data_IF_331436546875
#
_entry.id   IF_331436546875
#
_cell.length_a   1.000
_cell.length_b   1.000
_cell.length_c   1.000
_cell.angle_alpha   90.00
_cell.angle_beta   90.00
_cell.angle_gamma   90.00
#
_symmetry.space_group_name_H-M   'P 1'
#
loop_
_entity.id
_entity.type
_entity.pdbx_description
1 polymer ?
#
# COMPACT_ATOMS: atom_id res chain seq x y z
N UNK A 1 -37.44 47.19 -36.72
CA UNK A 1 -37.47 45.71 -35.60
C UNK A 1 -36.78 45.43 -35.42
N UNK A 2 -36.64 44.76 -34.25
CA UNK A 2 -35.22 44.30 -33.83
C UNK A 2 -34.83 42.54 -34.36
N UNK A 3 -33.45 42.74 -34.68
CA UNK A 3 -33.17 41.15 -35.53
C UNK A 3 -32.85 40.18 -34.01
N UNK A 4 -33.10 39.13 -33.76
CA UNK A 4 -32.50 38.54 -32.32
C UNK A 4 -30.83 38.08 -32.74
N UNK A 5 -30.26 38.65 -31.84
CA UNK A 5 -28.97 38.11 -31.72
C UNK A 5 -28.89 37.16 -30.64
N UNK A 6 -28.76 36.11 -30.73
CA UNK A 6 -28.12 34.93 -29.56
C UNK A 6 -27.21 34.34 -30.06
N UNK A 7 -25.99 34.41 -29.06
CA UNK A 7 -24.81 33.29 -29.55
C UNK A 7 -24.34 33.08 -27.77
N UNK A 8 -24.34 31.89 -27.47
CA UNK A 8 -23.76 30.87 -27.52
C UNK A 8 -22.72 30.82 -26.04
N UNK A 9 -23.12 29.92 -25.13
CA UNK A 9 -22.66 29.62 -23.78
C UNK A 9 -21.71 28.81 -24.56
N UNK A 10 -20.48 28.72 -24.01
CA UNK A 10 -19.10 28.12 -24.05
C UNK A 10 -19.27 27.12 -22.91
N UNK A 11 -19.60 26.40 -22.59
CA UNK A 11 -19.23 25.43 -21.40
C UNK A 11 -18.56 24.79 -22.30
N UNK A 12 -17.02 24.93 -21.91
CA UNK A 12 -16.01 24.27 -21.57
C UNK A 12 -15.95 23.30 -20.15
N UNK A 13 -16.42 21.63 -20.78
CA UNK A 13 -16.37 20.86 -20.14
C UNK A 13 -15.24 20.02 -20.02
N UNK A 14 -14.18 20.77 -18.90
CA UNK A 14 -12.43 20.49 -18.37
C UNK A 14 -12.89 18.84 -18.23
N UNK A 15 -13.29 17.65 -18.30
CA UNK A 15 -12.42 16.29 -18.26
C UNK A 15 -11.08 16.69 -17.74
N UNK A 16 -11.07 16.54 -16.22
CA UNK A 16 -10.19 16.48 -15.33
C UNK A 16 -9.84 14.82 -15.80
N UNK A 17 -8.87 14.10 -16.43
CA UNK A 17 -8.72 13.04 -16.62
C UNK A 17 -7.82 12.85 -15.28
N UNK A 18 -8.66 11.97 -14.34
CA UNK A 18 -8.26 11.37 -13.37
C UNK A 18 -7.56 9.86 -13.40
N UNK A 19 -5.74 9.98 -14.04
CA UNK A 19 -5.00 9.17 -14.32
C UNK A 19 -4.59 9.22 -12.94
N UNK A 20 -5.57 7.79 -12.52
CA UNK A 20 -4.94 7.25 -11.35
C UNK A 20 -3.93 6.82 -10.76
N UNK A 21 -3.19 7.06 -9.93
CA UNK A 21 -1.71 6.72 -10.27
C UNK A 21 -1.54 5.37 -9.36
N UNK A 22 -1.85 4.04 -10.42
CA UNK A 22 -1.80 3.06 -9.58
C UNK A 22 -0.39 2.32 -9.72
N UNK A 23 -0.52 1.00 -8.91
CA UNK A 23 0.91 0.27 -8.71
C UNK A 23 0.61 -1.22 -8.56
N UNK A 24 1.13 -2.17 -8.45
CA UNK A 24 0.64 -3.13 -7.55
C UNK A 24 1.78 -4.03 -6.96
N UNK A 25 1.72 -4.68 -6.19
CA UNK A 25 2.80 -5.37 -5.22
C UNK A 25 2.86 -6.52 -5.73
N UNK A 26 3.97 -7.15 -6.04
CA UNK A 26 4.42 -8.26 -6.87
C UNK A 26 4.86 -9.21 -5.74
N UNK A 27 6.02 -8.81 -4.83
CA UNK A 27 6.28 -10.19 -3.61
C UNK A 27 6.09 -8.82 -2.58
N UNK A 28 6.05 -9.48 -1.27
CA UNK A 28 5.30 -10.88 -1.10
C UNK A 28 4.19 -10.98 -1.45
N UNK A 29 3.56 -11.81 -2.24
CA UNK A 29 1.98 -12.11 -3.03
C UNK A 29 0.88 -11.65 -2.37
N UNK A 30 0.48 -10.17 -3.20
CA UNK A 30 -0.77 -9.20 -2.32
C UNK A 30 -1.71 -10.04 -2.74
N UNK A 31 -2.57 -9.58 -1.93
CA UNK A 31 -4.09 -9.74 -1.90
C UNK A 31 -4.77 -9.69 -3.17
N UNK A 32 -5.61 -10.18 -3.84
CA UNK A 32 -6.53 -9.84 -4.71
C UNK A 32 -6.79 -7.85 -4.74
N UNK A 33 -6.47 -7.67 -6.02
CA UNK A 33 -6.66 -6.10 -5.56
C UNK A 33 -7.99 -5.50 -6.51
N UNK A 34 -8.61 -4.96 -5.62
CA UNK A 34 -9.80 -4.29 -6.26
C UNK A 34 -9.15 -2.64 -6.85
N UNK A 35 -8.95 -2.74 -8.04
CA UNK A 35 -8.69 -1.20 -8.70
C UNK A 35 -9.56 -0.12 -8.16
N UNK A 36 -10.88 -0.13 -8.00
CA UNK A 36 -12.00 0.86 -7.56
C UNK A 36 -11.79 1.50 -6.63
N UNK A 37 -11.32 0.65 -5.19
CA UNK A 37 -10.88 0.56 -3.89
C UNK A 37 -9.86 0.66 -3.68
N UNK A 38 -8.51 0.77 -4.28
CA UNK A 38 -7.24 0.84 -3.89
C UNK A 38 -7.00 2.13 -3.01
N UNK A 39 -7.45 3.20 -2.67
CA UNK A 39 -7.80 3.81 -1.97
C UNK A 39 -8.21 3.86 -0.78
N UNK A 40 -8.61 2.55 -0.44
CA UNK A 40 -9.09 1.85 0.68
C UNK A 40 -8.33 0.86 1.24
N UNK A 41 -8.19 0.38 3.00
CA UNK A 41 -7.46 -0.24 3.31
C UNK A 41 -7.45 -1.47 2.75
N UNK A 42 -5.99 -2.12 2.33
CA UNK A 42 -5.87 -3.05 1.60
C UNK A 42 -6.35 -3.24 0.27
N UNK A 43 -6.40 -2.28 -0.71
CA UNK A 43 -6.91 -1.95 -1.72
C UNK A 43 -8.62 -2.26 -1.84
N UNK A 44 -8.95 -2.12 -0.76
CA UNK A 44 -10.27 -2.74 -0.69
C UNK A 44 -10.97 -4.28 -0.41
N UNK A 45 -10.10 -5.06 -0.02
CA UNK A 45 -9.61 -6.23 0.42
C UNK A 45 -9.74 -6.73 1.81
N UNK A 46 -10.42 -6.46 2.96
CA UNK A 46 -9.88 -6.53 4.42
C UNK A 46 -9.94 -7.65 4.99
N UNK A 47 -10.69 -8.65 4.26
CA UNK A 47 -10.59 -10.03 4.68
C UNK A 47 -9.63 -10.74 3.63
N UNK A 48 -9.18 -11.87 4.52
CA UNK A 48 -7.95 -12.71 4.15
C UNK A 48 -8.39 -14.20 3.57
N UNK A 49 -7.81 -14.57 2.49
CA UNK A 49 -7.84 -15.95 2.64
C UNK A 49 -6.26 -17.09 3.34
N UNK A 50 -6.24 -17.88 4.10
CA UNK A 50 -5.36 -18.31 4.66
C UNK A 50 -4.28 -19.10 4.46
N UNK A 51 -4.89 -19.39 3.38
CA UNK A 51 -4.65 -20.36 1.79
C UNK A 51 -3.02 -19.32 1.21
N UNK A 52 -2.97 -18.48 1.54
CA UNK A 52 -2.28 -17.17 0.27
C UNK A 52 -0.99 -16.97 1.63
N UNK A 53 -0.83 -16.82 2.23
CA UNK A 53 0.72 -16.94 3.23
C UNK A 53 1.68 -17.01 3.17
N UNK A 54 2.53 -16.62 2.50
CA UNK A 54 3.88 -16.36 2.10
C UNK A 54 4.85 -16.38 3.07
N UNK A 55 6.04 -17.40 3.05
CA UNK A 55 7.55 -17.33 4.18
C UNK A 55 7.68 -15.91 4.16
N UNK A 56 7.87 -15.05 5.38
CA UNK A 56 8.84 -13.71 5.32
C UNK A 56 9.79 -13.75 6.56
N UNK A 57 10.84 -13.73 6.72
CA UNK A 57 12.13 -13.56 7.37
C UNK A 57 11.47 -12.48 8.64
N UNK A 58 11.61 -13.19 9.81
CA UNK A 58 11.47 -12.72 11.00
C UNK A 58 13.05 -11.69 11.10
N UNK A 59 14.13 -12.59 11.00
CA UNK A 59 15.56 -11.71 11.71
C UNK A 59 16.70 -11.85 10.12
N UNK A 60 15.87 -12.14 9.17
CA UNK A 60 17.10 -11.47 7.89
C UNK A 60 16.41 -10.67 6.99
N UNK A 61 17.16 -10.14 6.11
CA UNK A 61 16.48 -9.09 5.24
C UNK A 61 15.62 -9.83 4.26
N UNK A 62 14.59 -9.55 3.78
CA UNK A 62 13.54 -9.64 2.99
C UNK A 62 13.15 -8.55 1.76
N UNK A 63 12.10 -8.90 0.58
CA UNK A 63 12.30 -8.10 -0.29
C UNK A 63 10.41 -7.67 -0.38
N UNK A 64 10.24 -6.53 -0.27
CA UNK A 64 9.07 -5.81 -0.62
C UNK A 64 9.40 -5.44 -2.47
N UNK A 65 8.60 -6.09 -3.36
CA UNK A 65 8.69 -5.31 -4.58
C UNK A 65 7.16 -5.09 -4.99
N UNK A 66 7.05 -4.06 -5.83
CA UNK A 66 5.99 -3.40 -6.83
C UNK A 66 6.56 -2.97 -8.10
N UNK A 67 5.61 -2.65 -8.95
CA UNK A 67 5.18 -1.86 -10.10
C UNK A 67 4.26 -1.31 -10.29
N UNK A 68 5.47 0.43 -10.22
CA UNK A 68 4.75 1.77 -10.14
C UNK A 68 4.23 1.98 -11.45
N UNK A 69 3.27 2.65 -11.96
CA UNK A 69 2.63 2.62 -13.45
C UNK A 69 2.85 4.72 -13.39
N UNK A 70 3.96 5.29 -12.23
CA UNK A 70 3.89 7.02 -12.09
C UNK A 70 5.38 7.12 -12.67
N UNK A 71 5.25 8.83 -12.60
CA UNK A 71 6.82 9.18 -13.09
C UNK A 71 7.77 9.24 -12.05
N UNK A 72 6.91 9.61 -10.97
CA UNK A 72 7.48 9.60 -9.62
C UNK A 72 6.16 9.25 -8.45
N UNK A 73 6.60 8.64 -7.79
CA UNK A 73 5.51 8.22 -6.39
C UNK A 73 6.32 8.33 -4.84
N UNK A 74 5.92 8.69 -4.20
CA UNK A 74 6.36 8.20 -2.47
C UNK A 74 5.80 7.04 -1.90
N UNK A 75 6.49 5.91 -1.39
CA UNK A 75 6.35 4.81 -0.81
C UNK A 75 6.82 4.42 0.28
N UNK A 76 5.80 3.99 1.33
CA UNK A 76 6.36 2.98 2.29
C UNK A 76 5.93 1.96 3.07
N UNK A 77 5.99 1.41 3.53
CA UNK A 77 6.41 0.05 3.90
C UNK A 77 5.91 -0.06 5.42
N UNK A 78 4.97 -0.94 6.05
CA UNK A 78 4.24 -0.97 7.19
C UNK A 78 3.30 -1.83 7.45
N UNK A 79 4.04 -2.47 8.92
CA UNK A 79 3.59 -3.92 9.41
C UNK A 79 2.60 -4.05 10.65
N UNK A 80 1.58 -4.82 10.01
CA UNK A 80 0.63 -5.50 11.18
C UNK A 80 1.20 -6.74 11.71
N UNK A 81 1.13 -7.02 12.67
CA UNK A 81 1.38 -8.59 13.82
C UNK A 81 -0.44 -9.12 14.46
N UNK A 82 -0.92 -8.34 14.14
CA UNK A 82 -2.06 -8.66 14.11
C UNK A 82 -2.52 -9.92 13.34
N UNK A 83 -3.39 -10.96 13.52
CA UNK A 83 -3.89 -11.78 12.78
C UNK A 83 -4.46 -11.78 11.74
N UNK A 84 -5.71 -10.53 11.55
CA UNK A 84 -6.36 -11.28 10.84
C UNK A 84 -6.81 -9.31 10.72
N UNK A 85 -5.75 -8.23 10.19
CA UNK A 85 -6.09 -6.94 10.33
C UNK A 85 -6.69 -6.32 9.45
N UNK A 86 -8.12 -5.55 9.63
CA UNK A 86 -9.14 -4.75 8.72
C UNK A 86 -9.51 -3.31 8.88
N UNK A 87 -8.21 -2.75 9.49
CA UNK A 87 -7.95 -1.49 9.31
C UNK A 87 -6.38 -0.61 9.65
N UNK A 88 -6.41 0.39 9.01
CA UNK A 88 -4.87 1.30 9.55
C UNK A 88 -4.35 1.31 11.15
N UNK A 89 -5.35 0.97 12.18
CA UNK A 89 -5.15 1.08 13.17
C UNK A 89 -4.16 -0.01 13.59
N UNK A 90 -4.55 -1.10 13.17
CA UNK A 90 -3.60 -2.73 13.65
C UNK A 90 -1.98 -2.38 13.26
N UNK A 91 -2.04 -1.10 11.75
CA UNK A 91 -0.51 -1.60 11.91
C UNK A 91 0.10 -0.46 12.96
N UNK A 92 -0.73 0.18 13.98
CA UNK A 92 0.43 0.70 14.89
C UNK A 92 0.48 0.28 16.47
N UNK A 93 1.44 0.33 17.09
CA UNK A 93 1.77 -0.34 18.51
C UNK A 93 2.05 1.53 19.14
N UNK A 94 1.48 1.41 20.24
CA UNK A 94 1.90 2.58 21.35
C UNK A 94 1.48 3.85 20.39
N UNK A 95 0.15 3.92 19.74
CA UNK A 95 -0.15 5.22 18.55
C UNK A 95 1.18 5.08 17.30
N UNK A 96 2.44 4.26 17.08
CA UNK A 96 2.87 4.51 16.22
C UNK A 96 3.02 3.27 15.02
N UNK A 97 2.92 4.11 13.55
CA UNK A 97 3.24 2.59 12.74
C UNK A 97 4.02 2.45 12.61
N UNK A 98 4.12 0.99 12.41
CA UNK A 98 5.38 -0.15 12.45
C UNK A 98 6.16 -0.05 10.97
N UNK A 99 6.90 1.12 10.52
CA UNK A 99 7.18 0.96 9.53
C UNK A 99 8.24 -0.04 9.50
N UNK A 100 8.30 -0.90 7.95
CA UNK A 100 9.60 -1.44 7.36
C UNK A 100 10.57 -0.59 7.00
N UNK A 101 9.58 0.12 6.41
CA UNK A 101 10.29 1.18 5.10
C UNK A 101 9.70 2.70 5.60
N UNK A 102 10.59 3.86 5.90
CA UNK A 102 9.54 5.08 5.76
C UNK A 102 9.27 5.68 4.57
N UNK A 103 8.63 6.94 4.48
CA UNK A 103 8.47 6.73 3.37
C UNK A 103 9.88 7.42 2.24
N UNK A 104 10.06 6.79 0.96
CA UNK A 104 10.98 7.11 0.05
C UNK A 104 10.30 7.28 -1.51
N UNK A 105 11.03 8.45 -1.90
CA UNK A 105 10.49 8.70 -3.39
C UNK A 105 10.77 7.68 -4.37
N UNK A 106 10.06 7.45 -5.13
CA UNK A 106 10.66 6.42 -6.37
C UNK A 106 10.36 7.45 -7.62
N UNK A 107 11.35 7.26 -8.71
CA UNK A 107 11.23 7.17 -9.95
C UNK A 107 11.47 6.79 -10.97
N UNK A 108 10.04 7.03 -12.16
CA UNK A 108 10.35 5.94 -13.21
C UNK A 108 8.98 4.80 -12.95
N UNK A 109 8.36 4.03 -14.18
CA UNK A 109 7.61 3.10 -14.23
C UNK A 109 8.26 2.22 -14.89
N UNK A 110 8.44 1.40 -13.48
CA UNK A 110 9.21 0.21 -13.70
C UNK A 110 9.14 -1.06 -12.60
N UNK A 111 9.48 -2.07 -12.08
CA UNK A 111 9.52 -2.46 -11.10
C UNK A 111 10.93 -1.81 -9.49
N UNK A 112 10.09 -1.43 -8.77
CA UNK A 112 11.18 -1.61 -7.66
C UNK A 112 11.12 -2.49 -6.67
N UNK A 113 12.23 -2.75 -5.71
CA UNK A 113 12.53 -3.67 -5.16
C UNK A 113 13.15 -2.94 -3.55
N UNK A 114 12.51 -3.51 -2.53
CA UNK A 114 12.71 -2.59 -1.04
C UNK A 114 13.33 -3.66 -0.68
N UNK A 115 14.76 -3.62 -0.22
CA UNK A 115 15.53 -4.52 1.23
C UNK A 115 14.50 -3.96 2.34
N UNK A 116 13.85 -4.96 3.02
CA UNK A 116 13.00 -4.44 4.11
C UNK A 116 13.58 -5.45 5.46
N UNK A 117 13.54 -4.95 6.95
CA UNK A 117 13.67 -5.94 7.80
C UNK A 117 13.22 -6.40 9.41
N UNK A 118 12.31 -6.75 9.50
CA UNK A 118 11.07 -6.92 11.11
C UNK A 118 12.52 -6.84 11.51
N UNK A 119 13.17 -6.88 12.08
CA UNK A 119 14.15 -7.02 13.75
C UNK A 119 14.26 -5.80 13.66
N UNK A 120 14.07 -4.91 13.21
CA UNK A 120 14.51 -3.22 13.58
C UNK A 120 13.36 -2.35 14.27
N UNK A 121 12.22 -3.35 14.28
CA UNK A 121 10.93 -3.68 14.81
C UNK A 121 11.03 -4.18 16.20
N UNK A 122 12.31 -5.16 16.98
CA UNK A 122 11.89 -5.77 17.75
C UNK A 122 12.09 -5.14 18.85
N UNK A 123 12.21 -3.84 19.05
CA UNK A 123 11.94 -2.73 20.38
C UNK A 123 10.60 -2.43 20.46
N UNK A 124 9.76 -2.14 19.47
CA UNK A 124 8.50 -2.22 20.02
C UNK A 124 7.31 -3.21 20.02
N UNK A 125 8.33 -4.81 19.88
CA UNK A 125 7.35 -6.02 19.89
C UNK A 125 8.17 -6.59 21.78
N UNK A 126 8.66 -5.86 22.58
CA UNK A 126 9.36 -6.65 23.26
C UNK A 126 8.31 -7.22 24.70
N UNK A 127 7.26 -6.66 24.66
CA UNK A 127 6.23 -7.06 25.89
C UNK A 127 5.37 -8.49 25.20
N UNK A 128 5.38 -8.72 23.74
CA UNK A 128 5.11 -9.93 22.81
C UNK A 128 6.01 -10.22 22.01
N UNK A 129 7.23 -10.74 21.79
CA UNK A 129 8.19 -10.53 21.11
C UNK A 129 7.46 -11.72 20.04
N UNK A 130 7.66 -11.35 18.67
CA UNK A 130 7.64 -11.68 17.20
C UNK A 130 8.61 -13.25 17.45
N UNK A 131 7.37 -14.18 16.97
CA UNK A 131 8.20 -15.48 16.93
C UNK A 131 7.97 -16.29 15.55
N UNK A 132 8.84 -16.96 15.00
CA UNK A 132 8.42 -17.74 13.80
C UNK A 132 6.91 -18.57 13.75
N UNK A 133 6.18 -18.43 12.90
CA UNK A 133 4.96 -18.72 12.74
C UNK A 133 4.23 -17.91 13.26
N UNK A 134 4.33 -16.93 13.66
CA UNK A 134 3.27 -15.76 13.62
C UNK A 134 2.99 -15.16 12.25
N UNK A 135 1.69 -14.88 12.67
CA UNK A 135 0.47 -14.38 11.28
C UNK A 135 1.03 -12.68 11.09
N UNK A 136 1.39 -12.26 10.22
CA UNK A 136 1.18 -10.88 9.88
C UNK A 136 0.67 -10.40 8.75
N UNK A 137 0.55 -8.78 8.20
CA UNK A 137 0.29 -8.68 6.72
C UNK A 137 1.17 -7.09 6.71
N UNK A 138 1.51 -7.01 5.53
CA UNK A 138 2.54 -5.93 5.06
C UNK A 138 1.45 -5.01 4.02
N UNK A 139 2.14 -3.84 4.38
CA UNK A 139 0.67 -3.19 3.69
C UNK A 139 1.92 -2.22 3.46
N UNK A 140 1.77 -1.85 1.74
CA UNK A 140 2.46 -1.04 1.00
C UNK A 140 1.30 0.51 1.03
N UNK A 141 1.68 1.57 1.34
CA UNK A 141 1.26 2.71 1.15
C UNK A 141 1.90 3.48 -0.24
N UNK A 142 1.51 3.62 -1.18
CA UNK A 142 1.67 4.31 -2.65
C UNK A 142 1.17 5.87 -2.84
N UNK A 143 2.01 6.78 -2.75
CA UNK A 143 1.75 8.11 -3.59
C UNK A 143 1.75 8.27 -4.61
N UNK A 144 0.94 8.33 -5.76
CA UNK A 144 2.14 9.18 -7.20
C UNK A 144 1.32 10.51 -7.73
N UNK A 145 0.53 11.15 -6.34
CA UNK A 145 0.66 12.62 -6.42
C UNK A 145 -0.81 13.03 -6.19
N UNK A 146 -1.91 12.13 -5.49
CA UNK A 146 -3.13 11.89 -5.04
C UNK A 146 -3.35 11.43 -4.32
N UNK A 147 -4.88 10.72 -3.84
CA UNK A 147 -4.86 10.02 -2.61
C UNK A 147 -3.89 9.06 -2.58
N UNK A 148 -3.50 8.43 -0.83
CA UNK A 148 -2.79 7.42 -1.12
C UNK A 148 -3.44 5.87 -1.34
N UNK A 149 -2.72 4.92 -1.84
CA UNK A 149 -3.28 3.86 -2.95
C UNK A 149 -2.88 2.44 -1.57
N UNK A 150 -2.96 1.24 -1.60
CA UNK A 150 -3.14 0.56 -0.70
C UNK A 150 -3.20 -0.48 -1.16
N UNK A 151 -2.14 -1.73 -1.07
CA UNK A 151 -2.15 -2.96 -1.31
C UNK A 151 -1.55 -3.93 0.11
N UNK A 152 -1.82 -5.09 0.40
CA UNK A 152 -1.43 -6.00 0.97
C UNK A 152 -1.03 -7.10 1.04
N UNK A 153 -0.21 -7.72 1.62
CA UNK A 153 0.43 -9.07 1.14
C UNK A 153 0.35 -9.56 2.60
N UNK A 154 0.21 -10.97 2.95
CA UNK A 154 0.15 -11.63 4.18
C UNK A 154 1.04 -12.42 4.31
N UNK A 155 1.57 -12.49 5.15
CA UNK A 155 2.81 -13.65 5.65
C UNK A 155 2.77 -14.46 6.39
N UNK A 156 3.48 -14.93 6.75
CA UNK A 156 4.08 -15.78 8.18
C UNK A 156 5.52 -16.10 8.18
N UNK A 157 5.42 -15.57 9.53
CA UNK A 157 7.02 -15.20 10.09
C UNK A 157 7.86 -16.57 10.21
N UNK A 158 9.05 -16.42 9.63
CA UNK A 158 9.92 -17.92 9.64
C UNK A 158 11.31 -17.30 9.82
#
# INVERSE_FOLDING_TARGET
MFSKALPSLLVALVLASLTSAHFTLNSPKSRIIDEAKETSFCGGVPTLTESERTDFPLSAPATVSITSYNDTAHVAIILSVERDPTELSHFKTKGKFNYLMNFVEIKGQETFTFTVNISHLKDRFQKSPLKAGDYATIQVEYNGGGEPLYQCADVILV
#
